data_IF_795333010716
#
_entry.id   IF_795333010716
#
_cell.length_a   1.000
_cell.length_b   1.000
_cell.length_c   1.000
_cell.angle_alpha   90.00
_cell.angle_beta   90.00
_cell.angle_gamma   90.00
#
_symmetry.space_group_name_H-M   'P 1'
#
loop_
_entity.id
_entity.type
_entity.pdbx_description
1 polymer ?
#
# COMPACT_ATOMS: atom_id res chain seq x y z
N UNK A 1 61.53 57.58 22.83
CA UNK A 1 62.75 57.52 22.15
C UNK A 1 62.58 56.65 20.86
N UNK A 2 63.10 57.48 19.83
CA UNK A 2 63.30 56.49 18.46
C UNK A 2 62.47 55.63 18.03
N UNK A 3 61.71 56.26 16.93
CA UNK A 3 62.01 56.64 15.38
C UNK A 3 61.74 55.54 14.40
N UNK A 4 61.20 55.20 13.04
CA UNK A 4 61.56 56.38 11.79
C UNK A 4 60.46 55.90 10.46
N UNK A 5 59.20 56.59 10.01
CA UNK A 5 60.21 57.06 8.55
C UNK A 5 59.93 56.35 7.62
N UNK A 6 59.21 56.83 6.14
CA UNK A 6 59.28 56.56 5.02
C UNK A 6 57.87 56.93 4.31
N UNK A 7 57.55 58.64 3.88
CA UNK A 7 58.40 58.85 1.94
C UNK A 7 57.92 58.16 1.45
N UNK A 8 57.34 58.44 0.66
CA UNK A 8 57.16 58.45 -0.67
C UNK A 8 57.73 60.13 -1.34
N UNK A 9 58.31 59.61 -1.90
CA UNK A 9 58.68 60.42 -3.40
C UNK A 9 58.16 59.70 -4.77
N UNK A 10 57.71 60.82 -5.67
CA UNK A 10 57.43 60.86 -6.72
C UNK A 10 58.34 60.75 -7.59
N UNK A 11 58.97 60.19 -8.95
CA UNK A 11 59.52 60.62 -9.56
C UNK A 11 58.92 60.03 -11.26
N UNK A 12 58.83 60.91 -12.14
CA UNK A 12 58.79 60.55 -13.25
C UNK A 12 59.70 60.55 -14.25
N UNK A 13 59.69 58.97 -15.31
CA UNK A 13 60.65 58.58 -16.65
C UNK A 13 59.68 58.00 -17.61
N UNK A 14 60.09 58.06 -18.34
CA UNK A 14 59.32 59.02 -20.03
C UNK A 14 58.49 57.48 -21.17
N UNK A 15 57.36 57.90 -21.46
CA UNK A 15 57.04 56.92 -22.74
C UNK A 15 58.02 56.79 -23.54
N UNK A 16 57.81 55.17 -23.73
CA UNK A 16 58.78 54.92 -25.08
C UNK A 16 57.68 54.37 -25.95
N UNK A 17 57.35 55.38 -27.26
CA UNK A 17 56.46 55.17 -28.21
C UNK A 17 56.75 54.02 -29.03
N UNK A 18 55.87 52.70 -28.18
CA UNK A 18 55.87 51.82 -29.82
C UNK A 18 54.80 51.79 -31.37
N UNK A 19 54.89 52.17 -31.85
CA UNK A 19 53.63 52.34 -32.80
C UNK A 19 53.96 51.11 -33.36
N UNK A 20 52.29 50.01 -32.59
CA UNK A 20 51.21 49.48 -33.37
C UNK A 20 50.37 49.79 -34.07
N UNK A 21 50.51 49.79 -35.48
CA UNK A 21 49.49 49.99 -36.31
C UNK A 21 48.16 49.51 -35.96
N UNK A 22 46.81 50.47 -36.09
CA UNK A 22 46.04 50.21 -35.69
C UNK A 22 45.04 49.45 -36.54
N UNK A 23 44.82 48.09 -36.44
CA UNK A 23 43.84 47.01 -36.83
C UNK A 23 42.36 47.52 -36.67
N UNK A 24 41.52 48.17 -37.99
CA UNK A 24 40.16 48.46 -37.70
C UNK A 24 39.85 47.67 -36.69
N UNK A 25 39.14 48.35 -35.47
CA UNK A 25 38.30 47.97 -34.57
C UNK A 25 36.71 48.22 -35.58
N UNK A 26 36.21 46.92 -35.28
CA UNK A 26 34.71 47.17 -35.90
C UNK A 26 33.99 47.80 -34.91
N UNK A 27 32.70 48.74 -34.95
CA UNK A 27 31.90 49.32 -34.24
C UNK A 27 31.49 48.87 -33.01
N UNK A 28 31.21 47.77 -32.63
CA UNK A 28 30.55 46.84 -31.83
C UNK A 28 31.03 45.76 -30.89
N UNK A 29 32.53 46.21 -30.98
CA UNK A 29 33.40 45.68 -30.39
C UNK A 29 33.38 44.04 -30.42
N UNK A 30 33.02 43.38 -31.24
CA UNK A 30 32.89 42.04 -31.78
C UNK A 30 34.14 41.90 -33.13
N UNK A 31 34.90 40.68 -32.91
CA UNK A 31 36.11 40.32 -33.64
C UNK A 31 35.37 39.66 -34.50
N UNK A 32 35.32 39.87 -35.96
CA UNK A 32 34.81 38.60 -37.02
C UNK A 32 35.10 37.65 -36.88
N UNK A 33 35.86 37.22 -35.90
CA UNK A 33 35.86 35.43 -35.48
C UNK A 33 35.30 34.42 -35.00
N UNK A 34 35.26 33.97 -36.58
CA UNK A 34 34.12 31.98 -36.50
C UNK A 34 34.07 32.19 -35.04
N UNK A 35 32.79 31.24 -34.61
CA UNK A 35 33.04 30.95 -33.26
C UNK A 35 33.77 29.28 -33.46
N UNK A 36 35.07 29.73 -32.77
CA UNK A 36 35.72 28.64 -32.83
C UNK A 36 34.91 27.40 -32.31
N UNK A 37 34.56 26.16 -33.26
CA UNK A 37 33.68 25.16 -32.25
C UNK A 37 35.17 24.46 -31.95
N UNK A 38 34.65 24.08 -30.92
CA UNK A 38 35.82 23.32 -29.97
C UNK A 38 35.69 22.14 -30.55
N UNK A 39 37.08 21.42 -31.07
CA UNK A 39 37.28 20.27 -31.22
C UNK A 39 37.44 19.21 -30.27
N UNK A 40 36.50 18.21 -30.68
CA UNK A 40 36.69 16.83 -30.01
C UNK A 40 37.89 16.30 -29.52
N UNK A 41 38.41 16.11 -28.34
CA UNK A 41 39.39 15.85 -27.89
C UNK A 41 39.77 14.44 -27.88
N UNK A 42 40.50 13.69 -28.25
CA UNK A 42 40.46 11.93 -27.80
C UNK A 42 40.78 11.63 -26.14
N UNK A 43 39.82 11.14 -25.92
CA UNK A 43 39.72 10.90 -24.31
C UNK A 43 40.06 9.16 -24.71
N UNK A 44 40.95 8.92 -23.78
CA UNK A 44 41.15 7.98 -23.11
C UNK A 44 41.02 7.44 -21.53
N UNK A 45 40.18 6.29 -22.13
CA UNK A 45 39.62 5.91 -20.19
C UNK A 45 40.45 4.96 -19.25
N UNK A 46 40.78 5.67 -18.27
CA UNK A 46 42.22 4.89 -17.40
C UNK A 46 41.63 3.67 -17.47
N UNK A 47 43.14 3.00 -17.28
CA UNK A 47 42.99 1.15 -16.77
C UNK A 47 42.01 1.10 -15.64
N UNK A 48 42.13 2.12 -14.79
CA UNK A 48 41.15 1.47 -13.91
C UNK A 48 39.66 1.58 -14.16
N UNK A 49 39.17 2.61 -14.79
CA UNK A 49 37.78 2.86 -15.12
C UNK A 49 37.31 3.96 -14.36
N UNK A 50 37.98 4.41 -13.60
CA UNK A 50 37.41 5.64 -12.60
C UNK A 50 37.50 7.00 -12.99
N UNK A 51 38.23 7.01 -13.87
CA UNK A 51 38.60 8.30 -14.51
C UNK A 51 38.87 8.50 -15.94
N UNK A 52 38.80 9.59 -16.57
CA UNK A 52 38.80 9.80 -17.95
C UNK A 52 39.92 10.85 -18.04
N UNK A 53 41.02 10.41 -18.86
CA UNK A 53 42.28 11.63 -19.27
C UNK A 53 41.52 11.82 -20.70
N UNK A 54 43.00 12.93 -20.86
CA UNK A 54 42.92 13.78 -22.13
C UNK A 54 44.21 13.16 -22.44
N UNK A 55 44.16 12.54 -23.60
CA UNK A 55 45.55 12.27 -24.73
C UNK A 55 46.35 13.43 -25.44
N UNK A 56 47.79 13.56 -24.93
CA UNK A 56 48.62 14.72 -25.25
C UNK A 56 48.58 14.66 -26.65
N UNK A 57 48.57 15.62 -27.32
CA UNK A 57 49.14 15.64 -29.13
C UNK A 57 50.85 15.50 -29.14
N UNK A 58 51.41 15.44 -27.78
CA UNK A 58 52.79 15.33 -28.76
C UNK A 58 53.54 13.86 -27.65
N UNK A 59 52.44 13.13 -27.55
CA UNK A 59 52.67 11.49 -27.04
C UNK A 59 53.37 11.77 -25.38
N UNK A 60 53.54 12.59 -24.72
CA UNK A 60 53.59 12.53 -23.22
C UNK A 60 52.17 11.52 -22.27
N UNK A 61 52.57 11.23 -20.93
CA UNK A 61 51.20 10.87 -20.29
C UNK A 61 50.03 11.70 -19.77
N UNK A 62 49.03 11.13 -20.15
CA UNK A 62 47.39 11.90 -20.37
C UNK A 62 47.02 12.22 -19.08
N UNK A 63 46.21 13.36 -19.53
CA UNK A 63 45.98 14.53 -18.42
C UNK A 63 44.72 13.56 -17.28
N UNK A 64 44.80 13.70 -16.37
CA UNK A 64 43.61 13.22 -15.70
C UNK A 64 42.43 14.58 -16.44
N UNK A 65 41.50 14.39 -16.53
CA UNK A 65 40.32 15.55 -16.24
C UNK A 65 39.66 15.68 -14.92
N UNK A 66 39.13 17.21 -14.84
CA UNK A 66 38.89 17.18 -14.03
C UNK A 66 37.59 16.71 -13.23
N UNK A 67 37.04 16.37 -11.84
CA UNK A 67 35.70 15.58 -12.05
C UNK A 67 33.92 16.27 -12.81
N UNK A 68 34.80 17.79 -12.80
CA UNK A 68 33.09 18.13 -13.64
C UNK A 68 33.56 18.21 -15.02
N UNK A 69 34.38 17.84 -15.44
CA UNK A 69 34.37 17.14 -16.80
C UNK A 69 34.93 16.17 -17.35
N UNK A 70 34.67 15.34 -16.42
CA UNK A 70 34.48 14.02 -16.80
C UNK A 70 33.72 12.90 -16.86
N UNK A 71 32.97 12.63 -18.11
CA UNK A 71 31.81 12.28 -18.10
C UNK A 71 31.82 10.95 -17.28
N UNK A 72 32.86 10.50 -16.80
CA UNK A 72 32.82 9.21 -16.02
C UNK A 72 31.90 9.50 -14.12
N UNK A 73 32.64 10.59 -14.16
CA UNK A 73 32.52 11.13 -12.96
C UNK A 73 30.71 11.86 -12.72
N UNK A 74 30.28 12.57 -14.14
CA UNK A 74 29.25 12.99 -14.38
C UNK A 74 28.36 12.20 -14.57
N UNK A 75 28.45 10.84 -15.06
CA UNK A 75 27.51 9.53 -15.26
C UNK A 75 26.97 8.97 -13.89
N UNK A 76 28.00 9.11 -13.32
CA UNK A 76 28.35 8.19 -11.88
C UNK A 76 27.45 9.07 -10.83
N UNK A 77 27.17 10.95 -10.73
CA UNK A 77 26.27 11.78 -10.46
C UNK A 77 24.79 11.72 -11.03
N UNK A 78 24.32 10.84 -12.05
CA UNK A 78 23.73 11.32 -12.76
C UNK A 78 22.51 9.77 -12.25
N UNK A 79 23.78 8.95 -12.17
CA UNK A 79 22.88 7.42 -11.88
C UNK A 79 22.15 7.10 -11.20
N UNK A 80 22.08 8.09 -9.70
CA UNK A 80 20.98 8.39 -8.73
C UNK A 80 19.67 9.24 -9.03
N UNK A 81 20.20 9.79 -10.12
CA UNK A 81 19.13 11.21 -10.47
C UNK A 81 18.03 10.44 -11.86
N UNK A 82 18.74 9.27 -12.56
CA UNK A 82 17.38 8.50 -13.16
C UNK A 82 16.73 7.58 -12.44
N UNK A 83 15.20 7.75 -12.87
CA UNK A 83 14.63 6.97 -12.12
C UNK A 83 14.41 5.11 -12.02
N UNK A 84 14.44 4.80 -10.87
CA UNK A 84 14.77 2.89 -10.75
C UNK A 84 13.71 2.73 -11.75
N UNK A 85 14.10 1.78 -12.78
CA UNK A 85 13.04 0.92 -13.57
C UNK A 85 11.33 0.28 -12.65
N UNK A 86 10.71 0.69 -13.02
CA UNK A 86 9.48 0.37 -12.18
C UNK A 86 8.80 -1.13 -11.69
N UNK A 87 9.95 -2.04 -12.91
CA UNK A 87 9.66 -3.62 -12.71
C UNK A 87 10.89 -4.20 -13.12
N UNK A 88 11.32 -4.59 -12.54
CA UNK A 88 12.09 -5.91 -12.76
C UNK A 88 11.86 -7.05 -13.70
N UNK A 89 11.78 -6.67 -14.91
CA UNK A 89 11.22 -7.17 -16.38
C UNK A 89 12.27 -8.39 -16.45
N UNK A 90 11.41 -9.86 -15.96
CA UNK A 90 12.17 -10.45 -15.63
C UNK A 90 10.97 -12.15 -15.20
N UNK A 91 11.15 -13.38 -15.97
CA UNK A 91 10.58 -14.49 -14.63
C UNK A 91 10.82 -14.59 -12.99
N UNK A 92 9.42 -14.75 -12.74
CA UNK A 92 10.17 -14.45 -11.46
C UNK A 92 10.35 -16.08 -10.94
N UNK A 93 11.20 -16.05 -9.77
CA UNK A 93 11.98 -17.39 -9.23
C UNK A 93 11.32 -18.02 -8.84
N UNK A 94 11.05 -18.79 -8.69
CA UNK A 94 10.47 -20.04 -8.26
C UNK A 94 10.05 -19.89 -6.69
N UNK A 95 11.17 -19.40 -6.07
CA UNK A 95 10.89 -18.88 -4.55
C UNK A 95 9.60 -17.53 -4.48
N UNK A 96 9.49 -16.91 -5.70
CA UNK A 96 8.91 -15.42 -5.76
C UNK A 96 7.56 -16.27 -6.25
N UNK A 97 7.65 -16.85 -6.74
CA UNK A 97 5.97 -17.33 -7.13
C UNK A 97 5.48 -18.62 -5.64
N UNK A 98 6.55 -18.90 -5.16
CA UNK A 98 5.77 -19.54 -3.94
C UNK A 98 5.34 -18.47 -3.00
N UNK A 99 6.09 -17.50 -2.52
CA UNK A 99 6.10 -16.55 -1.62
C UNK A 99 4.79 -15.76 -1.77
N UNK A 100 4.12 -15.44 -3.07
CA UNK A 100 3.26 -14.74 -4.12
C UNK A 100 1.71 -15.90 -3.59
N UNK A 101 2.07 -16.78 -3.63
CA UNK A 101 0.82 -17.94 -3.53
C UNK A 101 0.93 -18.30 -2.12
N UNK A 102 1.44 -17.61 -1.26
CA UNK A 102 1.33 -17.75 0.36
C UNK A 102 0.39 -16.38 0.74
N UNK A 103 -0.70 -17.24 1.45
CA UNK A 103 -1.84 -16.04 1.90
C UNK A 103 -0.89 -15.44 3.17
N UNK A 104 -0.32 -16.10 3.98
CA UNK A 104 0.44 -14.89 5.05
C UNK A 104 1.08 -14.38 4.87
N UNK A 105 2.12 -14.37 3.60
CA UNK A 105 2.96 -13.37 3.42
C UNK A 105 2.77 -12.55 2.62
N UNK A 106 1.24 -12.65 1.94
CA UNK A 106 0.45 -11.44 1.54
C UNK A 106 -0.20 -10.72 2.32
N UNK A 107 -0.42 -11.26 3.55
CA UNK A 107 -1.08 -10.35 4.80
C UNK A 107 -0.13 -9.47 5.53
N UNK A 108 1.35 -10.17 5.26
CA UNK A 108 2.28 -9.62 6.09
C UNK A 108 2.68 -8.15 5.38
N UNK A 109 2.73 -8.91 3.95
CA UNK A 109 3.26 -7.73 3.09
C UNK A 109 2.39 -6.14 3.37
N UNK A 110 1.26 -6.55 3.38
CA UNK A 110 0.29 -5.52 3.28
C UNK A 110 0.61 -4.36 3.82
N UNK A 111 0.89 -2.70 3.48
CA UNK A 111 1.20 -1.90 4.30
C UNK A 111 0.86 -1.68 5.94
N UNK A 112 2.17 -1.17 6.35
CA UNK A 112 2.38 -1.16 7.96
C UNK A 112 1.25 -0.59 8.29
N UNK A 113 0.27 0.16 9.61
CA UNK A 113 -0.39 1.04 9.56
C UNK A 113 -0.71 1.34 11.60
N UNK A 114 -0.54 1.89 11.51
CA UNK A 114 -0.38 1.80 13.67
C UNK A 114 -2.33 2.00 13.73
N UNK A 115 -2.45 1.29 14.92
CA UNK A 115 -3.73 0.85 15.06
C UNK A 115 -3.55 2.12 16.57
N UNK A 116 -5.09 2.72 16.56
CA UNK A 116 -5.08 3.98 16.76
C UNK A 116 -5.66 3.92 18.35
N UNK A 117 -6.29 2.35 18.25
CA UNK A 117 -6.30 2.25 20.32
C UNK A 117 -5.65 1.66 21.22
N UNK A 118 -4.70 1.04 20.10
CA UNK A 118 -3.44 -0.17 21.07
C UNK A 118 -1.90 1.21 21.00
N UNK A 119 -1.94 1.89 19.45
CA UNK A 119 -0.87 2.39 19.18
C UNK A 119 0.27 1.16 18.57
N UNK A 120 -0.12 -0.29 18.50
CA UNK A 120 0.64 -1.22 17.91
C UNK A 120 0.29 -1.06 16.60
N UNK A 121 1.90 -1.09 15.54
CA UNK A 121 2.51 -1.24 14.43
C UNK A 121 1.60 -2.56 13.03
N UNK A 122 0.89 -2.81 12.95
CA UNK A 122 0.30 -4.20 12.25
C UNK A 122 -0.07 -3.87 10.67
N UNK A 123 0.44 -4.74 9.60
CA UNK A 123 0.11 -4.66 8.28
C UNK A 123 -1.92 -4.52 8.19
N UNK A 124 -1.97 -3.74 7.43
CA UNK A 124 -3.28 -3.41 7.19
C UNK A 124 -4.42 -4.27 6.85
N UNK A 125 -3.87 -5.16 6.69
CA UNK A 125 -4.70 -6.62 6.77
C UNK A 125 -5.73 -6.99 7.78
N UNK A 126 -4.66 -6.88 9.11
CA UNK A 126 -5.38 -7.34 10.88
C UNK A 126 -5.80 -5.84 11.13
N UNK A 127 -6.15 -4.92 10.03
CA UNK A 127 -6.71 -3.84 11.09
C UNK A 127 -8.21 -3.15 9.92
N UNK A 128 -9.08 -2.61 10.52
CA UNK A 128 -9.99 -1.83 9.93
C UNK A 128 -9.89 -0.74 9.95
N UNK A 129 -9.72 -0.09 8.32
CA UNK A 129 -9.97 1.42 8.43
C UNK A 129 -11.21 1.55 8.68
N UNK A 130 -11.14 3.15 9.72
CA UNK A 130 -12.06 3.86 10.06
C UNK A 130 -12.02 5.42 8.98
N UNK A 131 -13.55 6.37 9.10
CA UNK A 131 -13.36 6.83 7.81
C UNK A 131 -14.74 7.94 8.55
N UNK A 132 -14.61 9.26 8.39
CA UNK A 132 -15.72 9.75 8.53
C UNK A 132 -16.64 10.07 7.23
N UNK A 133 -18.15 10.00 7.96
CA UNK A 133 -19.16 10.35 7.02
C UNK A 133 -19.64 11.27 6.95
N UNK A 134 -20.36 11.91 6.53
CA UNK A 134 -21.73 12.69 6.74
C UNK A 134 -22.96 12.75 5.91
N UNK A 135 -24.30 12.72 6.16
CA UNK A 135 -25.15 12.43 6.21
C UNK A 135 -26.37 13.47 6.30
N UNK A 136 -26.86 14.08 5.28
CA UNK A 136 -28.11 14.52 5.39
C UNK A 136 -29.29 14.46 6.34
N UNK A 137 -29.96 15.18 7.15
CA UNK A 137 -30.78 14.59 8.26
C UNK A 137 -32.02 14.51 7.43
N UNK A 138 -32.61 13.24 7.56
CA UNK A 138 -34.28 13.48 6.50
C UNK A 138 -35.37 14.25 7.78
N UNK A 139 -34.57 15.90 7.60
CA UNK A 139 -35.98 16.16 8.01
C UNK A 139 -36.11 17.45 6.94
N UNK A 140 -37.08 17.27 6.42
CA UNK A 140 -37.82 18.22 5.61
C UNK A 140 -37.08 19.68 4.99
N UNK A 141 -37.15 20.10 3.86
CA UNK A 141 -37.37 21.32 2.94
C UNK A 141 -36.40 22.40 3.43
N UNK A 142 -35.27 22.95 2.34
CA UNK A 142 -35.00 24.24 2.39
C UNK A 142 -33.63 24.68 3.38
N UNK A 143 -32.54 23.46 3.60
CA UNK A 143 -31.23 23.98 3.91
C UNK A 143 -30.23 23.10 3.90
N UNK A 144 -30.28 23.21 2.64
CA UNK A 144 -28.89 21.79 2.32
C UNK A 144 -27.59 22.17 3.17
N UNK A 145 -27.15 23.24 3.87
CA UNK A 145 -26.19 23.47 4.75
C UNK A 145 -26.03 22.77 6.12
N UNK A 146 -27.29 23.07 6.85
CA UNK A 146 -27.48 23.04 8.50
C UNK A 146 -27.48 22.21 9.13
N UNK A 147 -28.15 21.10 7.95
CA UNK A 147 -28.14 19.90 9.27
C UNK A 147 -27.25 18.44 8.52
N UNK A 148 -26.23 18.43 8.69
CA UNK A 148 -25.08 17.69 8.74
C UNK A 148 -24.82 16.59 9.78
N UNK A 149 -25.42 15.37 9.47
CA UNK A 149 -24.61 14.39 11.11
C UNK A 149 -23.84 13.80 10.26
N UNK A 150 -22.50 14.37 11.15
CA UNK A 150 -21.22 13.86 11.21
C UNK A 150 -21.28 12.41 11.99
N UNK A 151 -21.55 11.01 11.05
CA UNK A 151 -21.06 9.45 11.20
C UNK A 151 -19.71 9.58 11.71
N UNK A 152 -19.10 8.72 12.58
CA UNK A 152 -17.94 7.69 12.07
C UNK A 152 -18.47 6.36 12.01
N UNK A 153 -17.22 5.59 10.94
CA UNK A 153 -18.00 4.40 10.57
C UNK A 153 -17.02 3.65 9.94
N UNK A 154 -16.76 2.40 9.52
CA UNK A 154 -15.66 2.02 8.81
C UNK A 154 -15.89 1.01 7.31
N UNK A 155 -15.16 1.77 6.56
CA UNK A 155 -14.72 1.67 4.91
C UNK A 155 -15.36 1.05 3.88
N UNK A 156 -16.74 1.40 3.61
CA UNK A 156 -17.68 0.61 2.84
C UNK A 156 -18.70 0.03 3.59
N UNK A 157 -19.03 0.49 5.02
CA UNK A 157 -20.19 0.14 5.46
C UNK A 157 -20.82 1.14 5.22
N UNK A 158 -20.42 2.61 5.66
CA UNK A 158 -21.28 3.78 5.33
C UNK A 158 -21.34 4.10 3.68
N UNK A 159 -22.99 4.32 4.06
CA UNK A 159 -23.83 5.16 2.15
C UNK A 159 -23.27 6.67 2.24
N UNK A 160 -22.72 7.03 3.30
CA UNK A 160 -22.69 8.54 3.29
C UNK A 160 -21.78 9.10 1.91
N UNK A 161 -22.98 9.98 1.42
CA UNK A 161 -22.46 10.26 0.21
C UNK A 161 -20.73 11.07 0.18
N UNK A 162 -20.33 11.82 0.90
CA UNK A 162 -19.19 12.71 1.46
C UNK A 162 -18.93 11.95 2.64
N UNK A 163 -17.31 11.11 2.01
CA UNK A 163 -16.61 10.68 3.36
C UNK A 163 -15.14 11.31 3.05
N UNK A 164 -14.64 11.06 4.49
CA UNK A 164 -13.61 11.72 4.37
C UNK A 164 -12.40 11.08 3.77
N UNK A 165 -11.27 11.86 3.08
CA UNK A 165 -10.09 11.26 2.41
C UNK A 165 -9.12 10.39 3.73
N UNK A 166 -9.14 10.97 4.94
CA UNK A 166 -8.60 10.34 5.78
C UNK A 166 -8.73 9.53 6.92
N UNK A 167 -8.42 8.31 6.91
CA UNK A 167 -8.44 7.13 7.63
C UNK A 167 -7.38 6.54 8.81
N UNK A 168 -8.56 6.35 9.90
CA UNK A 168 -7.67 5.84 10.96
C UNK A 168 -8.19 4.53 10.93
N UNK A 169 -7.32 4.09 12.08
CA UNK A 169 -7.27 1.76 11.88
C UNK A 169 -7.52 1.81 12.81
N UNK A 170 -7.89 0.52 13.41
CA UNK A 170 -7.91 -0.40 14.38
C UNK A 170 -8.12 -1.92 14.21
N UNK A 171 -8.17 -2.56 15.35
CA UNK A 171 -7.81 -4.20 15.47
C UNK A 171 -9.29 -4.61 14.64
N UNK A 172 -9.24 -5.47 13.80
CA UNK A 172 -9.98 -6.24 13.03
C UNK A 172 -10.47 -7.34 14.07
N UNK A 173 -10.81 -7.02 15.02
CA UNK A 173 -11.60 -8.03 16.11
C UNK A 173 -12.98 -7.30 16.58
N UNK A 174 -13.92 -8.44 16.88
CA UNK A 174 -15.21 -7.95 16.77
C UNK A 174 -15.30 -7.55 18.49
N UNK A 175 -14.65 -8.52 19.33
CA UNK A 175 -14.89 -7.42 20.83
C UNK A 175 -14.05 -6.04 21.12
N UNK A 176 -13.49 -5.91 20.15
CA UNK A 176 -12.36 -4.53 19.96
C UNK A 176 -13.90 -3.27 19.73
N UNK A 177 -14.61 -3.46 19.00
CA UNK A 177 -15.81 -3.18 18.43
C UNK A 177 -16.91 -2.99 19.20
N UNK A 178 -17.16 -3.93 20.00
CA UNK A 178 -18.06 -3.69 21.34
C UNK A 178 -17.41 -3.59 22.35
N UNK A 179 -16.38 -3.39 22.60
CA UNK A 179 -15.69 -2.61 23.87
C UNK A 179 -15.85 -0.98 23.43
N UNK A 180 -15.80 -0.54 22.17
CA UNK A 180 -15.17 0.86 21.98
C UNK A 180 -17.37 1.55 21.83
N UNK A 181 -18.33 0.34 21.51
CA UNK A 181 -19.68 1.28 21.59
C UNK A 181 -19.94 0.99 22.78
N UNK A 182 -19.85 -0.04 23.60
CA UNK A 182 -20.07 -0.02 24.97
C UNK A 182 -19.74 1.18 25.99
N UNK A 183 -18.25 1.05 25.51
CA UNK A 183 -17.72 2.43 26.81
C UNK A 183 -18.06 3.76 25.82
N UNK A 184 -18.69 3.95 24.93
CA UNK A 184 -18.94 5.29 24.29
C UNK A 184 -17.59 6.15 24.20
N UNK A 185 -16.01 5.24 23.92
CA UNK A 185 -15.05 5.67 23.68
C UNK A 185 -14.72 5.90 21.81
N UNK A 186 -15.71 5.50 21.01
CA UNK A 186 -15.38 5.83 19.63
C UNK A 186 -14.92 7.34 19.02
N UNK A 187 -15.02 8.47 20.61
CA UNK A 187 -14.59 9.26 20.20
C UNK A 187 -12.85 9.78 20.09
N UNK A 188 -12.47 8.49 20.47
CA UNK A 188 -11.03 8.88 20.84
C UNK A 188 -10.71 8.02 18.94
N UNK A 189 -11.29 7.15 18.51
CA UNK A 189 -11.18 7.40 17.12
C UNK A 189 -10.52 8.49 15.47
N UNK A 190 -11.10 9.48 16.37
CA UNK A 190 -10.89 10.51 15.62
C UNK A 190 -9.51 11.57 15.95
N UNK A 191 -8.95 10.92 14.59
CA UNK A 191 -7.48 12.04 14.77
C UNK A 191 -7.85 13.41 14.31
N UNK A 192 -7.35 14.16 14.45
CA UNK A 192 -7.18 15.74 14.05
C UNK A 192 -7.35 16.13 12.99
N UNK A 193 -7.03 15.02 11.94
CA UNK A 193 -7.60 15.93 10.15
C UNK A 193 -8.66 15.17 10.20
N UNK A 194 -9.07 14.43 10.73
CA UNK A 194 -10.60 13.62 10.60
C UNK A 194 -12.02 14.91 11.35
N UNK A 195 -11.21 15.45 12.32
CA UNK A 195 -11.88 16.33 13.30
C UNK A 195 -11.89 18.07 12.20
N UNK A 196 -10.88 18.35 12.10
CA UNK A 196 -10.11 19.62 10.64
C UNK A 196 -11.66 19.00 9.59
N UNK A 197 -11.90 17.82 9.19
CA UNK A 197 -12.63 17.51 8.37
C UNK A 197 -14.22 18.16 8.70
N UNK A 198 -14.52 17.12 9.40
CA UNK A 198 -16.03 17.34 10.00
C UNK A 198 -16.61 18.77 10.28
N UNK A 199 -15.05 19.79 11.03
CA UNK A 199 -15.17 20.82 11.17
C UNK A 199 -15.96 21.78 9.75
N UNK A 200 -14.56 21.49 9.16
CA UNK A 200 -14.94 22.47 7.26
C UNK A 200 -16.02 21.82 6.66
N UNK A 201 -16.25 20.92 7.34
CA UNK A 201 -18.14 20.34 6.30
C UNK A 201 -19.22 20.54 7.15
N UNK A 202 -19.62 20.60 8.22
CA UNK A 202 -20.65 21.01 9.22
C UNK A 202 -21.33 22.09 9.55
N UNK A 203 -19.74 23.36 9.41
CA UNK A 203 -19.48 24.91 9.54
C UNK A 203 -20.26 25.15 11.16
N UNK A 204 -19.59 24.37 11.98
CA UNK A 204 -19.93 24.28 13.42
C UNK A 204 -18.46 24.80 14.03
N UNK A 205 -18.54 25.90 15.15
CA UNK A 205 -16.94 26.26 15.32
C UNK A 205 -16.91 25.07 16.76
N UNK A 206 -15.60 24.84 16.71
CA UNK A 206 -15.11 23.71 17.17
C UNK A 206 -13.88 23.86 18.30
N UNK A 207 -13.73 24.85 19.46
CA UNK A 207 -13.60 25.02 20.35
C UNK A 207 -13.19 24.40 21.33
N UNK A 208 -14.46 23.27 21.98
CA UNK A 208 -13.99 22.42 22.48
C UNK A 208 -14.02 20.96 21.99
N UNK A 209 -13.33 19.60 22.39
CA UNK A 209 -13.22 18.55 21.92
C UNK A 209 -14.53 17.91 22.89
N UNK A 210 -14.67 17.89 23.86
CA UNK A 210 -16.25 17.43 24.25
C UNK A 210 -17.61 17.76 23.93
N UNK A 211 -17.44 18.81 22.90
CA UNK A 211 -18.79 18.82 22.22
C UNK A 211 -18.99 18.48 20.98
N UNK A 212 -17.49 17.91 20.42
CA UNK A 212 -17.26 17.62 19.33
C UNK A 212 -17.94 16.42 18.88
N UNK A 213 -17.37 15.69 20.50
CA UNK A 213 -18.16 14.16 20.44
C UNK A 213 -19.54 13.80 20.57
N UNK A 214 -20.24 15.13 21.48
CA UNK A 214 -22.03 14.95 21.19
C UNK A 214 -22.37 15.13 19.79
N UNK A 215 -21.46 15.36 18.83
CA UNK A 215 -22.36 16.06 17.89
C UNK A 215 -21.70 14.76 16.80
N UNK A 216 -21.18 14.29 17.12
CA UNK A 216 -20.70 12.92 16.25
C UNK A 216 -21.95 11.20 16.77
N UNK A 217 -22.44 10.78 15.54
CA UNK A 217 -23.14 9.74 15.32
C UNK A 217 -22.03 8.50 15.61
N UNK A 218 -22.10 7.65 16.50
CA UNK A 218 -22.13 6.19 16.35
C UNK A 218 -22.64 5.65 15.93
N UNK A 219 -23.07 4.53 15.18
CA UNK A 219 -23.57 3.45 14.93
C UNK A 219 -23.40 1.79 15.94
N UNK A 220 -23.84 1.83 17.24
CA UNK A 220 -23.69 0.51 18.18
C UNK A 220 -23.76 -0.28 17.27
N UNK A 221 -24.59 -0.43 16.06
CA UNK A 221 -24.86 -2.38 15.35
C UNK A 221 -23.32 -2.04 14.55
N UNK A 222 -22.71 -1.11 14.37
CA UNK A 222 -21.16 -1.44 13.95
C UNK A 222 -20.58 -2.41 13.55
N UNK A 223 -20.33 -3.02 14.97
CA UNK A 223 -19.78 -4.25 14.90
C UNK A 223 -20.75 -5.95 13.86
N UNK A 224 -22.17 -5.81 13.61
CA UNK A 224 -22.25 -6.57 12.91
C UNK A 224 -22.27 -6.36 11.57
N UNK A 225 -22.26 -5.07 11.36
CA UNK A 225 -22.56 -4.96 9.61
C UNK A 225 -21.21 -4.85 9.45
N UNK A 226 -20.02 -4.81 9.99
CA UNK A 226 -18.71 -5.51 9.55
C UNK A 226 -18.66 -6.75 9.41
N UNK A 227 -19.38 -7.45 9.95
CA UNK A 227 -19.53 -9.03 10.49
C UNK A 227 -20.17 -9.42 8.65
N UNK A 228 -21.26 -9.06 8.88
CA UNK A 228 -22.18 -8.93 7.84
C UNK A 228 -21.33 -9.11 6.02
N UNK A 229 -20.94 -7.61 6.49
CA UNK A 229 -20.20 -7.38 4.94
C UNK A 229 -18.98 -8.12 4.98
N UNK A 230 -18.07 -8.23 5.87
CA UNK A 230 -16.88 -9.65 6.04
C UNK A 230 -17.42 -11.04 5.39
N UNK A 231 -18.74 -11.23 5.41
CA UNK A 231 -19.25 -12.60 5.24
C UNK A 231 -20.23 -12.50 3.60
N UNK A 232 -20.64 -11.41 3.32
CA UNK A 232 -20.91 -10.86 2.23
C UNK A 232 -19.57 -11.39 1.08
N UNK A 233 -18.91 -10.33 1.77
CA UNK A 233 -17.41 -10.43 0.07
C UNK A 233 -16.89 -11.44 0.04
N UNK A 234 -16.72 -12.31 1.34
CA UNK A 234 -16.46 -13.59 1.21
C UNK A 234 -17.29 -14.39 0.51
N UNK A 235 -18.64 -14.60 0.77
CA UNK A 235 -19.64 -14.97 -0.21
C UNK A 235 -19.38 -14.78 -1.70
N UNK A 236 -19.26 -13.63 -1.65
CA UNK A 236 -19.49 -13.13 -3.35
C UNK A 236 -18.14 -13.38 -3.80
N UNK A 237 -17.03 -13.86 -3.24
CA UNK A 237 -15.64 -13.69 -4.07
C UNK A 237 -15.71 -15.24 -3.74
N UNK A 238 -16.20 -16.49 -2.95
CA UNK A 238 -16.22 -17.63 -3.49
C UNK A 238 -17.00 -18.07 -4.27
N UNK A 239 -18.06 -17.53 -4.74
CA UNK A 239 -19.15 -17.32 -5.78
C UNK A 239 -18.31 -17.69 -6.80
N UNK A 240 -17.55 -16.51 -7.16
CA UNK A 240 -16.41 -15.89 -8.34
C UNK A 240 -15.56 -17.06 -8.31
N UNK A 241 -15.33 -17.31 -7.38
CA UNK A 241 -14.48 -18.63 -7.40
C UNK A 241 -14.06 -19.88 -7.94
N UNK A 242 -15.63 -20.59 -7.52
CA UNK A 242 -16.28 -21.80 -7.94
C UNK A 242 -17.04 -21.40 -9.44
N UNK A 243 -17.72 -20.32 -10.10
CA UNK A 243 -17.32 -20.24 -11.18
C UNK A 243 -16.27 -20.37 -12.43
N UNK A 244 -14.93 -20.00 -11.41
CA UNK A 244 -13.94 -19.94 -12.23
C UNK A 244 -13.16 -21.11 -11.88
N UNK A 245 -13.79 -22.30 -11.68
CA UNK A 245 -12.89 -23.85 -11.07
C UNK A 245 -11.94 -23.25 -10.16
N UNK A 246 -11.54 -22.47 -9.46
CA UNK A 246 -10.35 -22.53 -8.41
C UNK A 246 -10.81 -23.13 -7.07
N UNK A 247 -12.37 -22.94 -7.06
CA UNK A 247 -13.10 -24.24 -5.96
C UNK A 247 -13.53 -25.14 -6.74
N UNK A 248 -13.32 -26.34 -5.74
CA UNK A 248 -13.89 -27.37 -6.06
C UNK A 248 -14.71 -28.28 -5.44
N UNK A 249 -15.84 -28.89 -5.37
CA UNK A 249 -17.04 -29.39 -4.63
C UNK A 249 -16.15 -30.94 -4.64
N UNK A 250 -16.53 -31.45 -3.51
CA UNK A 250 -15.98 -32.62 -3.27
C UNK A 250 -17.33 -33.51 -2.58
N UNK A 251 -17.95 -34.49 -2.98
CA UNK A 251 -18.85 -35.51 -2.32
C UNK A 251 -18.18 -36.55 -0.86
N UNK A 252 -16.92 -37.16 -1.43
CA UNK A 252 -15.94 -37.99 -0.36
C UNK A 252 -15.03 -37.76 -0.23
N UNK A 253 -13.89 -37.85 1.24
CA UNK A 253 -13.08 -37.32 1.36
C UNK A 253 -12.07 -38.44 0.67
N UNK A 254 -12.38 -39.44 -0.23
CA UNK A 254 -11.43 -40.33 -0.82
C UNK A 254 -10.72 -39.74 -2.38
N UNK A 255 -11.78 -38.80 -2.73
CA UNK A 255 -11.77 -38.15 -4.20
C UNK A 255 -10.18 -36.46 -3.49
N UNK A 256 -10.25 -36.45 -2.20
CA UNK A 256 -8.82 -35.93 -2.24
C UNK A 256 -7.56 -36.35 -2.61
N UNK A 257 -7.57 -37.31 -2.45
CA UNK A 257 -5.97 -37.69 -3.36
C UNK A 257 -5.99 -37.81 -4.59
N UNK A 258 -6.76 -37.81 -5.27
CA UNK A 258 -6.90 -37.00 -6.97
C UNK A 258 -6.34 -36.04 -7.30
N UNK A 259 -6.98 -35.29 -6.23
CA UNK A 259 -6.93 -33.58 -6.66
C UNK A 259 -6.22 -33.14 -5.46
N UNK A 260 -5.15 -33.92 -4.54
CA UNK A 260 -3.85 -33.15 -3.49
C UNK A 260 -2.95 -33.00 -4.21
N UNK A 261 -2.79 -33.71 -5.58
CA UNK A 261 -1.48 -33.40 -6.22
C UNK A 261 -0.34 -32.57 -6.17
N UNK A 262 -0.50 -31.46 -5.63
CA UNK A 262 0.27 -30.48 -4.97
C UNK A 262 -0.11 -29.07 -5.10
N UNK A 263 -1.11 -28.73 -5.37
CA UNK A 263 -1.75 -27.05 -5.86
C UNK A 263 -2.95 -26.82 -5.00
N UNK A 264 -3.14 -27.61 -3.74
CA UNK A 264 -4.11 -27.26 -2.69
C UNK A 264 -3.72 -25.64 -1.68
N UNK A 265 -4.50 -24.47 -1.63
CA UNK A 265 -4.19 -23.70 -0.99
C UNK A 265 -4.76 -23.97 0.48
N UNK A 266 -6.29 -23.91 0.81
CA UNK A 266 -6.81 -24.31 1.73
C UNK A 266 -8.33 -24.92 1.34
N UNK A 267 -8.85 -25.88 3.00
CA UNK A 267 -9.76 -26.79 2.89
C UNK A 267 -11.17 -26.15 3.51
N UNK A 268 -12.28 -26.46 2.58
CA UNK A 268 -13.49 -25.91 3.71
C UNK A 268 -14.38 -26.96 3.84
N UNK A 269 -14.97 -26.89 5.18
CA UNK A 269 -15.63 -27.78 5.22
C UNK A 269 -17.09 -27.16 6.03
N UNK A 270 -18.31 -27.79 5.45
CA UNK A 270 -19.61 -27.27 5.99
C UNK A 270 -19.85 -28.57 6.79
N UNK A 271 -20.13 -28.63 8.22
CA UNK A 271 -20.46 -29.58 9.07
C UNK A 271 -20.86 -29.02 10.40
N UNK A 272 -21.38 -29.60 11.22
CA UNK A 272 -22.22 -29.68 12.28
C UNK A 272 -20.96 -30.44 13.64
N UNK A 273 -20.32 -31.48 12.99
CA UNK A 273 -19.76 -32.06 13.76
C UNK A 273 -18.64 -32.55 13.08
N UNK A 274 -17.22 -32.41 13.69
CA UNK A 274 -16.14 -32.67 13.03
C UNK A 274 -15.98 -34.05 12.85
N UNK A 275 -15.88 -35.15 11.82
CA UNK A 275 -15.45 -36.74 11.66
C UNK A 275 -13.84 -36.80 12.36
N UNK A 276 -13.52 -36.62 13.15
CA UNK A 276 -12.20 -37.12 13.71
C UNK A 276 -11.58 -38.02 13.15
N UNK A 277 -11.97 -38.74 12.24
CA UNK A 277 -11.29 -39.64 11.46
C UNK A 277 -10.99 -39.22 10.14
N UNK A 278 -11.85 -38.02 9.61
CA UNK A 278 -11.51 -37.39 8.62
C UNK A 278 -10.48 -36.07 8.83
N UNK A 279 -10.70 -35.36 9.68
CA UNK A 279 -9.98 -34.14 9.80
C UNK A 279 -8.33 -34.72 10.32
N UNK A 280 -8.08 -36.19 11.03
CA UNK A 280 -6.65 -36.85 11.07
C UNK A 280 -6.15 -37.33 10.01
N UNK A 281 -6.90 -37.40 8.57
CA UNK A 281 -6.22 -38.05 7.20
C UNK A 281 -6.30 -36.57 6.26
N UNK A 282 -7.08 -35.52 6.48
CA UNK A 282 -6.52 -34.62 5.85
C UNK A 282 -5.66 -33.29 6.20
N UNK A 283 -5.50 -33.71 7.46
CA UNK A 283 -4.40 -32.77 8.67
C UNK A 283 -3.08 -32.80 8.06
N UNK A 284 -2.71 -32.38 6.55
CA UNK A 284 -1.47 -32.23 6.12
C UNK A 284 -1.19 -30.69 6.97
N UNK A 285 0.03 -31.18 7.84
CA UNK A 285 0.65 -29.68 8.67
C UNK A 285 0.30 -28.44 7.71
N UNK A 286 0.82 -28.72 6.78
CA UNK A 286 0.59 -27.63 5.45
C UNK A 286 -1.00 -26.81 5.25
N UNK A 287 -1.70 -27.41 5.53
CA UNK A 287 -3.38 -26.92 4.59
C UNK A 287 -3.80 -26.54 5.29
N UNK A 288 -3.99 -25.12 5.56
CA UNK A 288 -5.34 -24.48 6.50
C UNK A 288 -6.82 -25.30 6.10
N UNK A 289 -7.08 -25.17 7.09
CA UNK A 289 -8.82 -25.95 7.53
C UNK A 289 -9.61 -25.02 8.03
N UNK A 290 -10.63 -24.64 7.41
CA UNK A 290 -11.86 -23.63 7.76
C UNK A 290 -13.02 -24.17 8.02
N UNK A 291 -13.89 -24.26 9.23
CA UNK A 291 -15.18 -24.13 9.14
C UNK A 291 -16.17 -23.06 8.56
N UNK A 292 -16.87 -23.52 7.73
CA UNK A 292 -17.89 -22.89 6.92
C UNK A 292 -18.94 -22.55 7.29
N UNK A 293 -19.30 -23.66 8.31
CA UNK A 293 -20.58 -23.17 8.92
C UNK A 293 -20.42 -22.02 10.78
N UNK A 294 -18.75 -22.17 11.09
CA UNK A 294 -18.54 -21.58 11.85
C UNK A 294 -18.40 -19.76 11.70
N UNK A 295 -17.90 -19.60 10.25
CA UNK A 295 -17.10 -18.40 9.73
C UNK A 295 -18.62 -17.82 9.56
N UNK A 296 -19.59 -18.41 8.44
CA UNK A 296 -21.15 -17.80 8.07
C UNK A 296 -21.97 -17.52 8.55
N UNK A 297 -21.94 -19.07 9.72
CA UNK A 297 -23.03 -18.61 10.30
C UNK A 297 -24.25 -19.33 10.02
N UNK A 298 -25.37 -17.93 9.80
CA UNK A 298 -26.86 -18.12 9.23
C UNK A 298 -26.47 -17.81 7.79
N UNK A 299 -25.92 -17.16 6.96
CA UNK A 299 -25.35 -17.02 5.67
C UNK A 299 -25.27 -17.69 4.84
N UNK A 300 -24.37 -19.15 5.86
CA UNK A 300 -24.69 -20.32 4.87
C UNK A 300 -25.70 -20.45 4.24
N UNK A 301 -26.95 -20.57 5.11
CA UNK A 301 -28.03 -20.50 3.49
C UNK A 301 -27.83 -20.22 2.37
N UNK A 302 -27.54 -18.66 1.92
CA UNK A 302 -27.00 -18.06 0.78
C UNK A 302 -26.76 -18.82 0.13
N UNK A 303 -25.49 -19.06 0.29
CA UNK A 303 -24.20 -20.07 -0.06
C UNK A 303 -24.91 -20.78 -0.72
N UNK A 304 -25.30 -21.73 -0.07
CA UNK A 304 -26.21 -23.19 -0.74
C UNK A 304 -27.25 -23.03 -1.47
N UNK A 305 -27.92 -21.96 -1.49
CA UNK A 305 -29.03 -21.25 -2.44
C UNK A 305 -28.52 -21.21 -3.81
N UNK A 306 -27.50 -20.68 -3.81
CA UNK A 306 -26.89 -20.65 -5.66
C UNK A 306 -26.77 -21.95 -6.34
N UNK A 307 -26.50 -23.54 -5.67
CA UNK A 307 -26.21 -24.22 -6.55
C UNK A 307 -28.15 -25.13 -7.03
N UNK A 308 -28.98 -24.74 -6.19
CA UNK A 308 -30.01 -25.52 -5.68
C UNK A 308 -31.11 -25.41 -6.47
N UNK A 309 -31.22 -25.21 -7.75
CA UNK A 309 -32.25 -25.45 -8.46
C UNK A 309 -32.98 -26.97 -8.43
N UNK A 310 -32.71 -27.67 -7.59
CA UNK A 310 -33.00 -29.02 -7.63
C UNK A 310 -33.32 -29.70 -6.61
N UNK A 311 -34.48 -29.88 -6.82
CA UNK A 311 -35.97 -30.00 -5.48
C UNK A 311 -36.31 -31.17 -4.49
N UNK A 312 -34.40 -31.62 -3.97
CA UNK A 312 -34.20 -32.77 -3.15
C UNK A 312 -34.09 -32.02 -1.53
N UNK A 313 -35.31 -32.70 -0.58
CA UNK A 313 -35.66 -32.02 0.36
C UNK A 313 -34.23 -32.92 1.74
N UNK A 314 -33.51 -33.89 1.00
CA UNK A 314 -32.65 -34.49 1.90
C UNK A 314 -31.05 -33.46 2.51
N UNK A 315 -31.71 -32.34 2.64
CA UNK A 315 -30.43 -31.32 2.84
C UNK A 315 -29.83 -30.72 4.25
N UNK A 316 -30.18 -31.18 5.31
CA UNK A 316 -29.68 -31.21 6.65
C UNK A 316 -28.55 -31.98 7.18
N UNK A 317 -28.30 -32.88 6.22
CA UNK A 317 -27.41 -33.86 7.03
C UNK A 317 -25.86 -34.26 6.06
N UNK A 318 -25.88 -33.21 4.56
CA UNK A 318 -25.15 -33.64 4.22
C UNK A 318 -23.91 -33.06 4.13
N UNK A 319 -22.56 -33.35 4.53
CA UNK A 319 -21.41 -33.25 4.97
C UNK A 319 -20.95 -32.50 3.39
N UNK A 320 -20.51 -31.26 3.28
CA UNK A 320 -19.90 -30.93 2.23
C UNK A 320 -18.06 -29.96 2.37
N UNK A 321 -17.78 -30.42 1.44
CA UNK A 321 -16.05 -30.25 1.56
C UNK A 321 -15.49 -29.78 0.44
N UNK A 322 -14.82 -28.09 0.42
CA UNK A 322 -14.53 -27.71 -0.77
C UNK A 322 -12.99 -27.34 -0.78
N UNK A 323 -12.56 -27.98 -1.85
CA UNK A 323 -10.98 -27.58 -2.15
C UNK A 323 -10.80 -26.04 -2.35
N UNK A 324 -10.16 -25.59 -2.36
CA UNK A 324 -9.39 -23.97 -2.49
C UNK A 324 -8.33 -24.41 -3.64
N UNK A 325 -8.17 -24.23 -4.90
CA UNK A 325 -6.64 -24.62 -5.28
C UNK A 325 -5.88 -23.24 -5.27
N UNK A 326 -4.98 -23.23 -5.53
CA UNK A 326 -3.88 -22.43 -4.98
C UNK A 326 -3.82 -21.61 -6.38
N UNK A 327 -4.13 -20.52 -6.40
CA UNK A 327 -3.94 -19.68 -7.28
C UNK A 327 -4.07 -18.30 -7.10
N UNK A 328 -3.46 -17.37 -7.67
CA UNK A 328 -3.68 -15.86 -7.37
C UNK A 328 -4.69 -15.15 -7.17
N UNK A 329 -6.21 -15.65 -7.79
CA UNK A 329 -7.50 -15.30 -7.35
C UNK A 329 -7.79 -16.38 -5.96
N UNK A 330 -7.56 -17.44 -6.05
CA UNK A 330 -8.12 -18.02 -4.75
C UNK A 330 -7.45 -17.52 -3.31
N UNK A 331 -6.35 -16.75 -3.64
CA UNK A 331 -5.05 -16.14 -2.20
C UNK A 331 -5.81 -14.84 -1.66
N UNK A 332 -6.95 -14.23 -2.67
CA UNK A 332 -7.42 -13.45 -2.08
C UNK A 332 -8.82 -13.74 -1.37
N UNK A 333 -9.28 -14.89 -1.68
CA UNK A 333 -10.23 -16.02 -0.94
C UNK A 333 -9.72 -16.14 0.49
N UNK A 334 -8.64 -16.77 0.49
CA UNK A 334 -8.06 -17.30 1.66
C UNK A 334 -7.78 -15.89 2.79
N UNK A 335 -7.45 -15.33 2.05
CA UNK A 335 -7.16 -13.88 2.72
C UNK A 335 -8.33 -12.95 3.43
N UNK A 336 -9.80 -13.05 2.77
CA UNK A 336 -10.61 -12.76 3.26
C UNK A 336 -11.06 -13.54 4.54
N UNK A 337 -11.09 -15.27 4.17
CA UNK A 337 -11.37 -16.01 5.44
C UNK A 337 -10.47 -16.22 6.16
N UNK A 338 -9.20 -15.54 6.43
CA UNK A 338 -8.54 -15.51 7.27
C UNK A 338 -8.50 -14.01 8.07
N UNK A 339 -9.35 -13.19 7.41
CA UNK A 339 -9.79 -11.84 7.95
C UNK A 339 -11.06 -12.03 8.53
N UNK A 340 -12.18 -12.92 8.47
CA UNK A 340 -13.04 -13.07 8.81
C UNK A 340 -12.89 -13.93 9.98
N UNK A 341 -12.18 -14.59 10.19
CA UNK A 341 -11.81 -15.54 11.47
C UNK A 341 -11.15 -15.01 12.63
N UNK A 342 -10.24 -14.19 11.89
CA UNK A 342 -9.20 -13.32 13.03
C UNK A 342 -10.61 -11.89 13.49
N UNK A 343 -11.32 -11.87 13.20
CA UNK A 343 -12.78 -11.04 13.33
C UNK A 343 -13.10 -11.52 14.46
N UNK A 344 -14.02 -12.52 13.95
CA UNK A 344 -14.46 -13.31 14.94
C UNK A 344 -13.94 -14.03 16.53
N UNK A 345 -12.44 -14.19 16.36
CA UNK A 345 -11.32 -14.22 17.81
C UNK A 345 -11.57 -15.74 17.72
N UNK A 346 -12.01 -16.55 16.22
CA UNK A 346 -11.23 -17.75 16.26
C UNK A 346 -10.34 -17.64 15.95
N UNK A 347 -9.17 -18.48 16.62
CA UNK A 347 -8.21 -18.98 15.91
C UNK A 347 -8.44 -19.30 14.75
N UNK A 348 -7.63 -18.94 13.46
CA UNK A 348 -8.08 -19.41 11.74
C UNK A 348 -7.65 -20.93 11.49
N UNK A 349 -7.06 -21.67 12.53
CA UNK A 349 -6.52 -23.19 12.55
C UNK A 349 -6.65 -23.90 13.28
N UNK A 350 -7.10 -25.05 14.47
CA UNK A 350 -5.84 -26.30 14.72
C UNK A 350 -5.65 -27.24 13.52
#
# INVERSE_FOLDING_TARGET
MHNAAGARRQLSAPATTFWLTPGRRSYTGQTNNEPITPREQPLTVDKDAFHSARERRHGGRSLPLPPVMDPTAAEARTRFTKSKPWKLEGEKSEFQTQMQLNSFAQALASPIRQCHLTNARLPSHFLLPIVGSTSPLQDDQMSAKANLVATVGILGLDTGEQRSRTRSYILAQHHVLDFISARKKWGQLIHEHLRRWFVARTAKSLEHARDFQKQIAWNANTANAVLDKLRKDVIERFRKDLVHHHVVRMSAADEYNDVAGADVACILHIDSAPDPGLSSKLHRKDVTTYNMSRLLGDDLGKLLDYENNSDDTERANKKFWFIVKRSRHSMQLQLMLMKLGNYKGGSPAT
#
